data_IF_218050346310
#
_entry.id   IF_218050346310
#
_cell.length_a   1.000
_cell.length_b   1.000
_cell.length_c   1.000
_cell.angle_alpha   90.00
_cell.angle_beta   90.00
_cell.angle_gamma   90.00
#
_symmetry.space_group_name_H-M   'P 1'
#
loop_
_entity.id
_entity.type
_entity.pdbx_description
1 polymer ?
#
# COMPACT_ATOMS: atom_id res chain seq x y z
N UNK A 1 -13.94 10.95 29.30
CA UNK A 1 -15.02 10.82 29.09
C UNK A 1 -15.35 9.42 28.49
N UNK A 2 -16.54 8.86 28.41
CA UNK A 2 -17.07 7.64 27.77
C UNK A 2 -16.54 7.69 26.30
N UNK A 3 -16.23 7.01 25.64
CA UNK A 3 -15.76 6.65 23.81
C UNK A 3 -17.51 6.22 23.08
N UNK A 4 -17.80 7.43 22.57
CA UNK A 4 -19.25 6.84 21.94
C UNK A 4 -19.26 5.96 20.76
N UNK A 5 -18.00 6.35 19.77
CA UNK A 5 -17.47 5.43 18.69
C UNK A 5 -16.00 5.76 18.50
N UNK A 6 -15.49 4.08 18.50
CA UNK A 6 -14.08 4.31 18.04
C UNK A 6 -14.05 3.68 16.45
N UNK A 7 -13.03 4.29 15.90
CA UNK A 7 -12.60 3.43 14.28
C UNK A 7 -12.19 2.22 14.45
N UNK A 8 -12.42 1.66 13.56
CA UNK A 8 -11.12 0.58 13.41
C UNK A 8 -10.81 -0.21 11.86
N UNK A 9 -10.37 -0.80 11.72
CA UNK A 9 -9.43 -1.29 10.13
C UNK A 9 -10.42 -2.44 9.54
N UNK A 10 -11.31 -1.81 8.55
CA UNK A 10 -11.93 -2.68 7.23
C UNK A 10 -10.92 -1.99 6.09
N UNK A 11 -10.14 -3.67 5.45
CA UNK A 11 -9.65 -3.37 4.29
C UNK A 11 -10.26 -4.27 3.31
N UNK A 12 -9.53 -4.34 1.91
CA UNK A 12 -9.62 -5.54 0.99
C UNK A 12 -8.15 -5.81 0.63
N UNK A 13 -7.81 -6.99 0.74
CA UNK A 13 -6.54 -7.26 -0.10
C UNK A 13 -6.25 -7.65 -1.45
N UNK A 14 -5.71 -6.73 -2.63
CA UNK A 14 -6.13 -6.79 -3.90
C UNK A 14 -4.48 -7.15 -3.87
N UNK A 15 -4.34 -7.91 -5.29
CA UNK A 15 -3.36 -8.64 -5.78
C UNK A 15 -3.03 -8.29 -7.15
N UNK A 16 -2.36 -7.66 -7.91
CA UNK A 16 -1.73 -7.00 -9.29
C UNK A 16 -0.63 -8.40 -10.14
N UNK A 17 -0.76 -9.09 -10.99
CA UNK A 17 0.09 -9.91 -11.61
C UNK A 17 0.83 -9.60 -12.62
N UNK A 18 2.49 -8.67 -12.10
CA UNK A 18 2.99 -7.77 -13.31
C UNK A 18 3.59 -8.99 -14.44
N UNK A 19 3.60 -8.65 -15.91
CA UNK A 19 4.67 -9.59 -16.69
C UNK A 19 5.99 -9.89 -15.94
N UNK A 20 6.62 -8.65 -15.61
CA UNK A 20 8.16 -8.98 -14.51
C UNK A 20 7.85 -10.18 -13.81
N UNK A 21 6.81 -10.64 -13.14
CA UNK A 21 7.11 -11.81 -12.43
C UNK A 21 6.53 -11.46 -11.29
N UNK A 22 5.88 -12.47 -9.89
CA UNK A 22 6.26 -12.03 -8.73
C UNK A 22 4.43 -11.80 -8.76
N UNK A 23 3.80 -10.84 -7.71
CA UNK A 23 2.77 -10.43 -7.26
C UNK A 23 2.81 -9.02 -6.66
N UNK A 24 1.63 -8.07 -6.85
CA UNK A 24 2.07 -6.48 -6.16
C UNK A 24 0.87 -7.26 -5.66
N UNK A 25 1.27 -6.61 -3.77
CA UNK A 25 0.26 -7.25 -2.59
C UNK A 25 -0.14 -6.15 -1.93
N UNK A 26 -1.54 -5.25 -2.13
CA UNK A 26 -1.84 -4.12 -1.35
C UNK A 26 -3.09 -4.42 -0.50
N UNK A 27 -3.24 -3.32 0.50
CA UNK A 27 -4.51 -3.21 1.30
C UNK A 27 -5.51 -2.09 0.62
N UNK A 28 -6.48 -2.15 0.57
CA UNK A 28 -7.22 -0.62 0.07
C UNK A 28 -8.68 -1.05 0.97
N UNK A 29 -8.85 0.40 1.01
CA UNK A 29 -10.31 0.62 1.27
C UNK A 29 -11.07 1.13 0.51
N UNK A 30 -12.34 0.48 0.56
CA UNK A 30 -13.31 1.23 -0.86
C UNK A 30 -13.17 2.31 -1.60
N UNK A 31 -12.62 3.44 -0.98
CA UNK A 31 -12.45 4.63 -2.44
C UNK A 31 -11.31 4.35 -3.04
N UNK A 32 -10.01 3.43 -2.46
CA UNK A 32 -9.13 3.50 -3.25
C UNK A 32 -9.82 2.32 -4.27
N UNK A 33 -10.00 1.11 -3.87
CA UNK A 33 -11.35 0.04 -4.73
C UNK A 33 -11.73 1.05 -6.27
N UNK A 34 -12.40 2.13 -5.80
CA UNK A 34 -13.41 3.29 -6.53
C UNK A 34 -12.21 3.76 -7.61
N UNK A 35 -10.96 3.94 -6.99
CA UNK A 35 -9.88 4.71 -7.81
C UNK A 35 -9.11 3.73 -8.76
N UNK A 36 -9.07 2.66 -8.33
CA UNK A 36 -8.28 1.40 -9.47
C UNK A 36 -9.28 1.04 -10.12
N UNK A 37 -10.40 1.63 -10.24
CA UNK A 37 -11.61 1.12 -11.10
C UNK A 37 -12.08 -0.20 -10.53
N UNK A 38 -11.96 -0.38 -9.57
CA UNK A 38 -12.37 -2.25 -9.27
C UNK A 38 -13.64 -1.89 -8.45
N UNK A 39 -14.27 -3.31 -8.34
CA UNK A 39 -15.95 -3.32 -7.86
C UNK A 39 -15.49 -3.02 -5.65
N UNK A 40 -16.60 -2.75 -4.97
CA UNK A 40 -16.02 -2.38 -3.62
C UNK A 40 -17.03 -3.79 -2.90
N UNK A 41 -17.59 -4.05 -3.56
CA UNK A 41 -18.76 -5.01 -3.20
C UNK A 41 -18.65 -7.01 -3.71
N UNK A 42 -17.95 -6.78 -5.01
CA UNK A 42 -17.76 -8.32 -5.84
C UNK A 42 -16.14 -8.50 -6.19
N UNK A 43 -15.77 -9.45 -5.34
CA UNK A 43 -14.21 -10.03 -6.35
C UNK A 43 -14.23 -10.28 -7.75
N UNK A 44 -12.74 -9.33 -8.24
CA UNK A 44 -12.90 -9.33 -9.58
C UNK A 44 -11.73 -10.40 -9.69
N UNK A 45 -11.75 -10.80 -10.88
CA UNK A 45 -10.86 -11.91 -11.56
C UNK A 45 -9.87 -10.79 -12.28
N UNK A 46 -8.36 -11.71 -12.45
CA UNK A 46 -7.39 -11.37 -13.72
C UNK A 46 -7.24 -11.11 -14.33
N UNK A 47 -7.18 -9.85 -15.53
CA UNK A 47 -7.22 -9.77 -16.86
C UNK A 47 -6.15 -10.87 -17.53
N UNK A 48 -6.84 -11.58 -18.72
CA UNK A 48 -6.15 -12.41 -19.41
C UNK A 48 -4.91 -11.36 -20.30
N UNK A 49 -5.19 -10.58 -20.14
CA UNK A 49 -3.97 -9.49 -20.76
C UNK A 49 -3.01 -8.98 -19.87
N UNK A 50 -1.50 -9.43 -20.12
CA UNK A 50 -0.52 -9.03 -19.64
C UNK A 50 -0.23 -7.11 -19.60
N UNK A 51 -0.63 -6.41 -20.33
CA UNK A 51 -0.25 -5.48 -20.52
C UNK A 51 -1.77 -4.34 -19.33
N UNK A 52 -2.97 -4.65 -19.57
CA UNK A 52 -3.76 -4.96 -18.73
C UNK A 52 -3.06 -4.67 -17.03
N UNK A 53 -2.76 -5.82 -16.60
CA UNK A 53 -2.27 -6.33 -15.34
C UNK A 53 -1.01 -5.53 -14.91
N UNK A 54 0.01 -5.16 -16.02
CA UNK A 54 1.21 -3.97 -15.51
C UNK A 54 0.60 -2.79 -15.06
N UNK A 55 -0.71 -2.42 -15.86
CA UNK A 55 -0.77 -1.04 -15.99
C UNK A 55 -1.94 -1.07 -14.73
N UNK A 56 -2.43 -1.89 -14.35
CA UNK A 56 -3.15 -2.21 -12.92
C UNK A 56 -2.50 -2.27 -11.67
N UNK A 57 -1.08 -3.28 -12.14
CA UNK A 57 -0.16 -2.98 -11.10
C UNK A 57 0.78 -2.24 -10.55
N UNK A 58 0.94 -1.47 -11.66
CA UNK A 58 1.34 0.20 -11.45
C UNK A 58 0.24 0.90 -10.75
N UNK A 59 -0.74 1.05 -10.72
CA UNK A 59 -1.47 1.80 -10.11
C UNK A 59 -1.85 1.20 -8.46
N UNK A 60 -1.90 -0.12 -8.42
CA UNK A 60 -1.58 -0.45 -6.95
C UNK A 60 -0.25 0.35 -6.48
N UNK A 61 0.86 -0.32 -6.98
CA UNK A 61 2.31 0.40 -6.68
C UNK A 61 2.23 2.07 -6.22
N UNK A 62 1.62 2.66 -7.06
CA UNK A 62 0.94 4.08 -7.26
C UNK A 62 0.04 4.38 -5.68
N UNK A 63 -0.40 3.37 -4.87
CA UNK A 63 -1.34 3.53 -3.56
C UNK A 63 -0.62 2.96 -2.61
N UNK A 64 0.62 2.79 -3.10
CA UNK A 64 1.65 1.52 -1.67
C UNK A 64 1.85 0.58 -1.75
N UNK A 65 1.32 0.41 -2.92
CA UNK A 65 1.24 -1.55 -2.66
C UNK A 65 2.45 -2.13 -2.87
N UNK A 66 3.08 -2.98 -2.34
CA UNK A 66 4.63 -3.55 -2.81
C UNK A 66 4.49 -4.98 -3.36
N UNK A 67 5.54 -4.97 -4.01
CA UNK A 67 5.86 -6.32 -4.69
C UNK A 67 6.16 -7.44 -4.14
N UNK A 68 6.30 -8.53 -4.08
CA UNK A 68 6.63 -9.71 -3.61
C UNK A 68 6.76 -10.99 -4.84
N UNK A 69 8.03 -11.93 -4.24
CA UNK A 69 8.06 -13.11 -5.07
C UNK A 69 7.21 -14.48 -5.06
N UNK A 70 6.03 -14.31 -4.29
CA UNK A 70 5.22 -14.99 -4.01
C UNK A 70 4.11 -14.79 -3.09
N UNK A 71 2.90 -15.32 -2.93
CA UNK A 71 2.14 -15.39 -2.11
C UNK A 71 2.61 -16.38 -0.78
N UNK A 72 3.36 -17.16 -1.22
CA UNK A 72 3.85 -18.25 -0.26
C UNK A 72 5.26 -17.98 0.58
N UNK A 73 5.59 -17.04 0.38
CA UNK A 73 7.29 -16.11 0.91
C UNK A 73 6.15 -15.12 1.68
N UNK A 74 5.71 -14.17 1.54
CA UNK A 74 4.57 -12.88 2.09
C UNK A 74 3.97 -14.00 3.23
N UNK A 75 3.07 -14.85 2.79
CA UNK A 75 2.56 -15.53 3.94
C UNK A 75 3.62 -16.31 4.73
N UNK A 76 4.43 -16.31 4.72
CA UNK A 76 5.58 -17.09 5.88
C UNK A 76 5.94 -16.06 6.47
N UNK A 77 5.86 -14.97 5.80
CA UNK A 77 6.95 -13.34 6.44
C UNK A 77 5.62 -13.47 7.54
N UNK A 78 4.18 -13.12 7.23
CA UNK A 78 3.18 -12.77 8.02
C UNK A 78 3.19 -13.47 9.26
N UNK A 79 2.98 -14.78 9.08
CA UNK A 79 3.16 -15.97 9.83
C UNK A 79 4.18 -15.40 11.12
N UNK A 80 5.34 -15.42 10.75
CA UNK A 80 6.63 -14.51 11.76
C UNK A 80 5.82 -13.53 12.30
N UNK A 81 5.38 -12.76 12.18
CA UNK A 81 5.32 -11.28 12.61
C UNK A 81 4.24 -11.53 13.71
N UNK A 82 3.00 -11.93 13.18
CA UNK A 82 1.95 -12.67 13.93
C UNK A 82 2.07 -13.70 14.88
N UNK A 83 2.93 -14.87 14.85
CA UNK A 83 3.77 -15.44 15.70
C UNK A 83 4.48 -14.55 16.96
N UNK A 84 5.10 -13.02 16.79
CA UNK A 84 5.49 -12.59 17.85
C UNK A 84 6.89 -12.89 17.45
N UNK A 85 7.31 -13.45 16.50
CA UNK A 85 8.36 -12.10 15.93
C UNK A 85 8.76 -10.86 15.86
N UNK A 86 9.69 -10.03 16.79
CA UNK A 86 9.65 -8.23 15.83
C UNK A 86 9.98 -8.66 14.43
N UNK A 87 9.25 -7.12 14.49
CA UNK A 87 9.25 -6.66 12.44
C UNK A 87 10.95 -7.38 12.33
N UNK A 88 10.97 -7.89 11.24
CA UNK A 88 12.12 -8.03 10.89
C UNK A 88 13.25 -6.87 10.44
N UNK A 89 14.15 -6.30 10.78
CA UNK A 89 15.06 -5.14 10.62
C UNK A 89 15.01 -4.93 8.69
N UNK A 90 14.65 -4.58 7.96
CA UNK A 90 14.71 -4.01 6.61
C UNK A 90 13.13 -4.85 6.23
N UNK A 91 11.98 -4.67 7.34
CA UNK A 91 10.86 -4.93 6.31
C UNK A 91 10.27 -3.60 5.92
N UNK A 92 9.63 -3.88 4.73
CA UNK A 92 9.33 -1.97 3.97
C UNK A 92 8.24 -1.38 5.06
N UNK A 93 8.09 -0.09 5.22
CA UNK A 93 7.40 0.96 6.07
C UNK A 93 6.24 0.89 4.95
N UNK A 94 4.96 0.97 5.64
CA UNK A 94 3.92 1.18 5.19
C UNK A 94 3.47 2.78 4.53
N UNK A 95 2.95 2.60 3.18
CA UNK A 95 2.37 3.70 2.41
C UNK A 95 1.30 4.12 2.44
N UNK A 96 0.77 5.27 2.65
CA UNK A 96 -0.80 5.85 2.38
C UNK A 96 -0.76 6.69 1.46
N UNK A 97 -1.47 6.49 0.34
CA UNK A 97 -1.05 8.16 -0.88
C UNK A 97 -2.31 8.29 -0.86
N UNK A 98 -2.68 9.76 -1.64
CA UNK A 98 -3.76 10.45 -1.26
C UNK A 98 -3.47 11.19 -2.94
N UNK A 99 -3.80 11.21 -3.99
CA UNK A 99 -3.96 11.76 -5.17
C UNK A 99 -5.15 13.37 -5.11
N UNK A 100 -4.72 14.30 -4.53
CA UNK A 100 -5.96 15.19 -4.79
C UNK A 100 -6.88 15.51 -5.97
N UNK A 101 -7.47 16.17 -6.33
CA UNK A 101 -8.08 16.54 -7.48
C UNK A 101 -7.53 18.06 -8.11
N UNK A 102 -6.53 18.71 -7.60
CA UNK A 102 -5.95 20.02 -7.40
C UNK A 102 -4.38 19.71 -7.80
N UNK A 103 -4.28 18.01 -8.33
CA UNK A 103 -2.55 17.89 -8.42
C UNK A 103 -1.63 17.46 -7.58
N UNK A 104 -0.72 17.01 -7.60
CA UNK A 104 0.07 16.70 -6.63
C UNK A 104 -0.33 15.20 -6.02
N UNK A 105 0.55 14.97 -4.67
CA UNK A 105 0.27 13.97 -3.83
C UNK A 105 0.92 14.30 -2.34
N UNK A 106 -0.32 13.15 -1.83
CA UNK A 106 -0.10 12.85 -0.32
C UNK A 106 0.21 12.27 0.18
N UNK A 107 1.55 11.63 0.86
CA UNK A 107 2.28 10.59 1.84
C UNK A 107 2.36 10.34 2.77
N UNK A 108 1.04 9.47 3.71
CA UNK A 108 2.18 9.47 4.90
C UNK A 108 2.85 8.01 5.20
N UNK A 109 3.89 7.40 5.85
CA UNK A 109 4.87 6.59 5.63
C UNK A 109 4.72 6.63 7.08
N UNK A 110 4.26 5.30 7.46
CA UNK A 110 4.29 4.49 8.92
C UNK A 110 5.57 3.45 8.89
N UNK A 111 6.38 4.11 9.75
CA UNK A 111 7.66 2.56 9.77
C UNK A 111 7.37 1.58 9.89
N UNK A 112 8.41 0.63 9.65
CA UNK A 112 7.87 -0.81 9.59
C UNK A 112 8.10 -0.98 11.17
N UNK A 113 6.68 -2.05 11.82
CA UNK A 113 6.99 -2.32 13.47
C UNK A 113 6.17 -1.14 13.76
N UNK A 114 5.90 -0.21 13.71
CA UNK A 114 5.37 1.08 14.34
C UNK A 114 3.77 0.38 14.39
N UNK A 115 2.34 0.83 14.78
CA UNK A 115 1.42 1.05 14.55
C UNK A 115 1.02 2.14 13.78
N UNK A 116 0.04 2.06 13.08
CA UNK A 116 -0.64 3.04 12.47
C UNK A 116 -1.29 4.32 13.83
N UNK A 117 -1.06 5.63 13.35
CA UNK A 117 -1.37 6.60 14.26
C UNK A 117 -2.67 6.50 14.68
N UNK A 118 -2.78 7.41 15.77
CA UNK A 118 -4.51 7.29 16.53
C UNK A 118 -5.53 7.63 15.55
N UNK A 119 -6.83 7.67 15.76
CA UNK A 119 -7.71 7.56 15.28
C UNK A 119 -7.53 7.19 13.19
N UNK A 120 -6.47 6.12 12.86
CA UNK A 120 -6.10 6.21 11.86
C UNK A 120 -7.42 5.51 10.86
N UNK A 121 -8.55 4.87 11.48
CA UNK A 121 -9.75 4.71 10.94
C UNK A 121 -10.55 6.00 10.17
N UNK A 122 -9.98 7.38 10.28
CA UNK A 122 -11.04 8.32 9.67
C UNK A 122 -10.49 8.14 7.84
N UNK A 123 -9.15 7.80 7.89
CA UNK A 123 -8.15 7.30 6.60
C UNK A 123 -9.30 6.45 5.49
N UNK A 124 -9.31 5.46 6.81
CA UNK A 124 -10.61 4.41 5.86
C UNK A 124 -12.16 4.43 5.89
N UNK A 125 -12.62 5.61 6.96
CA UNK A 125 -13.83 5.86 6.27
C UNK A 125 -14.15 6.72 5.21
N UNK A 126 -13.32 7.31 4.95
CA UNK A 126 -14.02 8.40 3.76
C UNK A 126 -14.20 7.66 2.21
N UNK A 127 -15.17 8.48 1.54
CA UNK A 127 -15.45 8.05 0.71
C UNK A 127 -14.86 8.66 -0.85
N UNK A 128 -13.99 9.67 -1.26
CA UNK A 128 -13.53 10.35 -2.16
C UNK A 128 -12.03 10.54 -1.91
N UNK A 129 -11.18 10.15 -3.00
CA UNK A 129 -9.94 10.97 -3.06
C UNK A 129 -9.61 11.85 -2.06
N UNK A 130 -9.98 13.27 -2.32
CA UNK A 130 -9.87 14.61 -1.71
C UNK A 130 -9.90 14.49 -0.31
N UNK A 131 -11.22 13.84 -0.02
CA UNK A 131 -11.52 13.85 1.70
C UNK A 131 -10.51 12.51 2.44
N UNK A 132 -9.77 11.42 1.37
CA UNK A 132 -8.80 11.02 2.02
C UNK A 132 -6.97 11.91 2.49
N UNK A 133 -6.92 12.55 1.20
CA UNK A 133 -6.13 13.41 1.07
C UNK A 133 -6.05 14.45 2.30
N UNK A 134 -7.59 15.11 2.39
CA UNK A 134 -7.62 15.75 3.98
C UNK A 134 -6.87 14.86 5.48
N UNK A 135 -7.49 13.94 5.42
CA UNK A 135 -7.58 12.66 6.36
C UNK A 135 -5.73 12.39 6.44
N UNK A 136 -4.99 12.36 5.43
CA UNK A 136 -3.58 12.70 5.50
C UNK A 136 -2.92 13.05 6.00
N UNK A 137 -3.44 14.60 5.17
CA UNK A 137 -2.60 15.85 5.91
C UNK A 137 -3.21 16.19 7.24
N UNK A 138 -4.14 15.73 8.18
CA UNK A 138 -4.57 15.62 9.67
C UNK A 138 -3.41 14.97 9.97
N UNK A 139 -3.08 13.31 9.47
CA UNK A 139 -2.58 12.80 10.39
C UNK A 139 -0.83 13.22 10.22
N UNK A 140 -0.05 14.31 9.50
CA UNK A 140 0.81 14.83 9.41
C UNK A 140 1.51 13.89 8.25
N UNK A 141 0.78 13.75 6.94
CA UNK A 141 1.04 13.09 6.05
C UNK A 141 2.01 14.31 4.88
N UNK A 142 3.05 14.03 4.37
CA UNK A 142 3.55 15.20 3.37
C UNK A 142 3.13 15.42 1.83
N UNK A 143 3.09 16.69 1.59
CA UNK A 143 2.37 17.12 0.44
C UNK A 143 3.67 17.07 -0.40
N UNK A 144 3.57 16.43 -1.79
CA UNK A 144 4.51 16.60 -2.74
C UNK A 144 3.70 17.27 -3.89
N UNK A 145 4.13 18.42 -4.69
CA UNK A 145 3.31 19.35 -5.68
C UNK A 145 3.63 18.54 -7.01
N UNK A 146 4.71 17.74 -7.33
CA UNK A 146 5.10 17.18 -8.39
C UNK A 146 5.17 15.29 -8.01
N UNK A 147 4.31 14.35 -8.28
CA UNK A 147 4.41 13.24 -8.04
C UNK A 147 5.48 12.78 -8.24
N UNK A 148 6.78 13.04 -9.20
CA UNK A 148 7.91 12.14 -9.39
C UNK A 148 8.76 12.91 -8.31
N UNK A 149 8.68 14.19 -7.88
CA UNK A 149 9.40 14.29 -6.68
C UNK A 149 9.18 13.76 -5.73
N UNK A 150 7.92 12.87 -5.28
CA UNK A 150 7.65 11.86 -4.05
C UNK A 150 8.68 10.75 -4.04
N UNK A 151 10.11 10.42 -3.14
CA UNK A 151 10.90 9.16 -3.18
C UNK A 151 9.96 8.55 -2.97
N UNK A 152 8.94 7.98 -2.34
CA UNK A 152 8.43 6.70 -1.80
C UNK A 152 6.89 6.35 -2.89
N UNK A 153 6.63 7.38 -3.87
CA UNK A 153 5.83 6.90 -4.85
C UNK A 153 6.38 6.16 -6.27
N UNK A 154 5.47 5.21 -6.57
CA UNK A 154 6.31 4.34 -7.94
C UNK A 154 5.90 5.28 -8.75
N UNK A 155 7.28 5.36 -10.03
CA UNK A 155 7.64 6.30 -10.83
C UNK A 155 7.25 5.23 -11.82
N UNK A 156 7.91 3.73 -12.19
CA UNK A 156 7.74 2.84 -13.34
C UNK A 156 7.29 1.84 -11.94
N UNK A 157 6.62 0.53 -13.40
CA UNK A 157 6.45 -1.11 -12.76
C UNK A 157 7.92 -1.31 -12.30
N UNK A 158 8.71 -1.50 -13.36
CA UNK A 158 10.03 -1.79 -13.42
C UNK A 158 10.85 -1.65 -12.09
N UNK A 159 11.14 -0.36 -12.06
CA UNK A 159 12.48 0.19 -10.87
C UNK A 159 11.22 -0.48 -9.38
N UNK A 160 10.49 0.13 -9.68
CA UNK A 160 9.35 -0.29 -7.95
C UNK A 160 9.31 -1.93 -7.52
N UNK A 161 9.73 -2.55 -9.00
CA UNK A 161 9.80 -4.02 -8.54
C UNK A 161 10.94 -4.17 -8.40
N UNK A 162 11.91 -3.54 -9.25
CA UNK A 162 13.69 -3.78 -8.66
C UNK A 162 13.76 -3.29 -7.15
N UNK A 163 12.82 -2.03 -6.83
CA UNK A 163 12.99 -1.83 -4.77
C UNK A 163 12.66 -3.04 -4.17
N UNK A 164 11.33 -3.35 -4.82
CA UNK A 164 10.68 -4.18 -4.34
C UNK A 164 11.85 -5.71 -4.21
N UNK A 165 12.52 -5.99 -5.12
CA UNK A 165 13.54 -6.99 -5.00
C UNK A 165 14.51 -6.67 -4.03
N UNK A 166 15.15 -5.94 -4.27
CA UNK A 166 16.32 -5.08 -2.73
C UNK A 166 15.95 -5.53 -1.35
N UNK A 167 14.68 -4.95 -1.09
CA UNK A 167 13.96 -5.26 0.50
C UNK A 167 14.19 -6.83 0.75
N UNK A 168 14.38 -7.75 -0.19
CA UNK A 168 14.10 -8.84 0.01
C UNK A 168 15.64 -9.14 0.29
N UNK A 169 16.88 -8.57 -0.28
CA UNK A 169 18.29 -9.40 0.05
C UNK A 169 18.45 -8.73 0.64
N UNK A 170 18.09 -7.40 1.68
CA UNK A 170 18.69 -7.08 3.02
C UNK A 170 17.76 -8.00 4.16
N UNK A 171 16.47 -8.46 3.85
CA UNK A 171 15.85 -9.29 4.70
C UNK A 171 16.37 -10.81 4.95
N UNK A 172 17.47 -10.95 3.62
CA UNK A 172 17.96 -11.80 3.86
C UNK A 172 19.20 -12.14 4.94
N UNK A 173 19.63 -10.78 4.70
CA UNK A 173 21.31 -10.57 5.62
C UNK A 173 20.97 -10.14 6.94
N UNK A 174 19.90 -9.94 7.34
CA UNK A 174 19.34 -9.97 8.85
C UNK A 174 19.01 -11.16 9.39
N UNK A 175 18.69 -12.65 9.14
CA UNK A 175 19.06 -13.79 9.53
C UNK A 175 20.37 -14.85 9.93
N UNK A 176 21.41 -13.72 9.70
CA UNK A 176 22.71 -14.56 10.00
C UNK A 176 22.94 -13.58 11.72
#
# INVERSE_FOLDING_TARGET
MPIRAKFGAVICHVRGYPSLGGIILGVFTAMELEWLSQSRSKPSSRSPDAQVEDDFSFQMLRLGALWWKSMVLYGKMMSQVSGGCPWPGGFPPDFYVGYPSTGGVWVLKVPSGEFEPDDFGKVVMVFTMDEHCAALEEMGATFYAIVDECPDVAKSLKDDVAIGKRWKERMKETDE
#
